data_IF_905252056876
#
_entry.id   IF_905252056876
#
_cell.length_a   1.000
_cell.length_b   1.000
_cell.length_c   1.000
_cell.angle_alpha   90.00
_cell.angle_beta   90.00
_cell.angle_gamma   90.00
#
_symmetry.space_group_name_H-M   'P 1'
#
loop_
_entity.id
_entity.type
_entity.pdbx_description
1 polymer ?
#
# COMPACT_ATOMS: atom_id res chain seq x y z
N UNK A 1 -9.72 -28.85 -26.05
CA UNK A 1 -9.77 -26.90 -26.33
C UNK A 1 -9.16 -26.63 -25.30
N UNK A 2 -7.30 -26.63 -25.06
CA UNK A 2 -7.23 -26.43 -24.06
C UNK A 2 -7.08 -25.09 -23.84
N UNK A 3 -7.63 -25.06 -22.80
CA UNK A 3 -7.17 -23.11 -22.32
C UNK A 3 -5.79 -23.05 -21.40
N UNK A 4 -5.48 -22.59 -22.14
CA UNK A 4 -4.29 -22.07 -21.99
C UNK A 4 -4.14 -20.97 -20.39
N UNK A 5 -4.16 -21.71 -19.75
CA UNK A 5 -4.50 -20.85 -18.26
C UNK A 5 -2.27 -20.87 -17.74
N UNK A 6 -1.94 -19.17 -17.62
CA UNK A 6 -0.73 -19.59 -16.93
C UNK A 6 -0.87 -20.04 -15.91
N UNK A 7 0.08 -20.90 -15.24
CA UNK A 7 0.28 -21.48 -14.10
C UNK A 7 0.45 -20.51 -13.39
N UNK A 8 1.76 -19.47 -13.39
CA UNK A 8 2.24 -18.53 -12.59
C UNK A 8 1.21 -17.80 -12.69
N UNK A 9 0.05 -17.12 -12.95
CA UNK A 9 -1.12 -16.08 -12.75
C UNK A 9 -2.09 -16.94 -11.94
N UNK A 10 -2.09 -18.04 -11.33
CA UNK A 10 -3.07 -18.89 -10.43
C UNK A 10 -2.24 -18.83 -8.71
N UNK A 11 -0.30 -18.48 -9.19
CA UNK A 11 -0.26 -18.00 -7.98
C UNK A 11 -0.18 -16.58 -7.05
N UNK A 12 -0.46 -15.91 -7.92
CA UNK A 12 -0.91 -14.68 -8.01
C UNK A 12 -2.19 -14.23 -7.00
N UNK A 13 -3.20 -15.06 -7.08
CA UNK A 13 -4.17 -15.63 -6.50
C UNK A 13 -5.68 -16.04 -7.30
N UNK A 14 -7.09 -15.92 -6.97
CA UNK A 14 -8.07 -16.33 -7.90
C UNK A 14 -8.68 -15.26 -8.72
N UNK A 15 -8.56 -15.20 -9.95
CA UNK A 15 -9.03 -14.89 -10.82
C UNK A 15 -10.68 -14.63 -10.80
N UNK A 16 -11.39 -13.04 -10.63
CA UNK A 16 -12.93 -13.01 -10.55
C UNK A 16 -13.36 -13.65 -11.39
N UNK A 17 -14.99 -14.11 -11.06
CA UNK A 17 -15.88 -14.86 -11.54
C UNK A 17 -16.39 -13.76 -12.48
N UNK A 18 -16.96 -14.22 -13.85
CA UNK A 18 -17.38 -13.51 -15.10
C UNK A 18 -18.55 -12.33 -14.26
N UNK A 19 -19.54 -13.27 -12.99
CA UNK A 19 -20.25 -12.41 -12.47
C UNK A 19 -20.29 -11.86 -11.76
N UNK A 20 -18.79 -11.38 -11.08
CA UNK A 20 -18.06 -10.63 -10.11
C UNK A 20 -17.78 -9.44 -10.62
N UNK A 21 -17.51 -9.60 -11.61
CA UNK A 21 -16.65 -8.60 -13.11
C UNK A 21 -17.91 -7.69 -13.62
N UNK A 22 -18.93 -8.71 -14.14
CA UNK A 22 -20.32 -7.93 -14.88
C UNK A 22 -21.09 -6.91 -13.37
N UNK A 23 -21.12 -7.77 -12.36
CA UNK A 23 -21.46 -6.68 -10.49
C UNK A 23 -20.28 -5.34 -11.14
N UNK A 24 -19.09 -5.50 -10.88
CA UNK A 24 -18.42 -4.23 -10.76
C UNK A 24 -18.44 -3.32 -12.21
N UNK A 25 -18.97 -3.75 -13.24
CA UNK A 25 -19.24 -2.93 -14.73
C UNK A 25 -20.57 -2.15 -14.59
N UNK A 26 -21.54 -3.05 -13.91
CA UNK A 26 -23.04 -2.39 -13.78
C UNK A 26 -22.96 -1.44 -12.69
N UNK A 27 -22.12 -1.30 -11.35
CA UNK A 27 -22.17 -0.45 -10.71
C UNK A 27 -20.90 0.40 -10.64
N UNK A 28 -20.06 0.31 -11.83
CA UNK A 28 -19.76 1.65 -12.17
C UNK A 28 -20.22 2.36 -13.43
N UNK A 29 -21.28 1.66 -14.06
CA UNK A 29 -22.09 2.13 -15.18
C UNK A 29 -23.13 3.11 -14.67
N UNK A 30 -23.75 3.04 -13.52
CA UNK A 30 -24.83 2.91 -12.33
C UNK A 30 -24.13 3.99 -11.72
N UNK A 31 -22.93 4.29 -10.84
CA UNK A 31 -22.14 5.71 -10.71
C UNK A 31 -21.81 6.39 -11.64
N UNK A 32 -21.61 6.13 -12.70
CA UNK A 32 -21.20 7.04 -13.99
C UNK A 32 -22.64 7.99 -14.84
N UNK A 33 -23.57 7.15 -14.27
CA UNK A 33 -24.60 7.68 -15.03
C UNK A 33 -25.88 8.40 -13.73
N UNK A 34 -25.10 8.38 -13.07
CA UNK A 34 -26.16 9.19 -12.05
C UNK A 34 -25.10 10.20 -10.87
N UNK A 35 -24.07 10.32 -11.84
CA UNK A 35 -23.31 11.27 -11.32
C UNK A 35 -22.60 11.51 -9.87
N UNK A 36 -22.99 10.37 -9.56
CA UNK A 36 -22.29 9.95 -8.21
C UNK A 36 -20.82 10.57 -7.64
N UNK A 37 -20.98 11.01 -6.36
CA UNK A 37 -19.95 11.65 -5.76
C UNK A 37 -18.49 10.54 -5.44
N UNK A 38 -17.68 11.06 -4.99
CA UNK A 38 -16.46 10.12 -4.50
C UNK A 38 -16.86 8.76 -3.70
N UNK A 39 -17.52 9.36 -2.70
CA UNK A 39 -18.03 8.38 -1.41
C UNK A 39 -18.83 7.31 -2.13
N UNK A 40 -19.64 7.47 -3.36
CA UNK A 40 -20.58 6.42 -3.96
C UNK A 40 -19.95 5.63 -4.89
N UNK A 41 -18.42 6.36 -5.13
CA UNK A 41 -17.93 5.20 -6.17
C UNK A 41 -16.36 4.50 -5.49
N UNK A 42 -16.47 5.31 -4.25
CA UNK A 42 -15.67 4.45 -3.18
C UNK A 42 -15.88 3.31 -2.54
N UNK A 43 -17.64 3.65 -2.44
CA UNK A 43 -18.35 2.51 -1.65
C UNK A 43 -18.73 1.51 -2.75
N UNK A 44 -19.07 1.41 -3.62
CA UNK A 44 -20.14 1.12 -4.72
C UNK A 44 -18.96 0.09 -5.86
N UNK A 45 -17.75 0.35 -6.40
CA UNK A 45 -16.95 0.33 -7.20
C UNK A 45 -15.57 -0.13 -6.25
N UNK A 46 -14.73 1.14 -5.82
CA UNK A 46 -13.58 0.70 -5.81
C UNK A 46 -13.37 0.26 -4.42
N UNK A 47 -14.25 -0.16 -3.35
CA UNK A 47 -14.25 -1.04 -2.32
C UNK A 47 -14.15 -2.29 -2.75
N UNK A 48 -15.26 -2.56 -3.54
CA UNK A 48 -15.59 -4.47 -4.01
C UNK A 48 -14.65 -4.49 -4.69
N UNK A 49 -13.69 -4.03 -5.83
CA UNK A 49 -12.44 -4.29 -6.77
C UNK A 49 -11.25 -4.71 -5.72
N UNK A 50 -11.47 -3.32 -4.53
CA UNK A 50 -10.24 -3.82 -3.77
C UNK A 50 -10.36 -5.09 -3.03
N UNK A 51 -11.70 -5.36 -2.87
CA UNK A 51 -12.28 -6.95 -2.31
C UNK A 51 -11.96 -8.05 -2.75
N UNK A 52 -12.51 -7.88 -4.23
CA UNK A 52 -12.12 -9.06 -5.21
C UNK A 52 -10.69 -9.54 -5.51
N UNK A 53 -9.95 -8.45 -4.78
CA UNK A 53 -7.86 -8.73 -5.28
C UNK A 53 -7.48 -8.62 -4.01
N UNK A 54 -7.98 -8.88 -3.01
CA UNK A 54 -7.27 -8.58 -1.68
C UNK A 54 -7.93 -9.15 -0.63
N UNK A 55 -8.77 -9.34 -0.42
CA UNK A 55 -9.95 -10.26 0.54
C UNK A 55 -10.54 -11.42 -0.08
N UNK A 56 -9.60 -12.28 0.33
CA UNK A 56 -9.90 -14.05 0.18
C UNK A 56 -11.49 -14.41 0.88
N UNK A 57 -12.48 -14.65 0.18
CA UNK A 57 -13.86 -14.68 0.65
C UNK A 57 -13.63 -16.00 1.46
N UNK A 58 -12.77 -16.19 2.35
CA UNK A 58 -12.91 -17.92 2.82
C UNK A 58 -12.95 -17.55 4.56
N UNK A 59 -14.41 -17.92 4.96
CA UNK A 59 -14.98 -18.44 6.28
C UNK A 59 -13.72 -18.69 7.22
N UNK A 60 -13.79 -17.72 8.15
CA UNK A 60 -13.03 -17.86 9.42
C UNK A 60 -11.21 -17.62 8.96
N UNK A 61 -11.14 -17.41 7.85
CA UNK A 61 -9.81 -16.80 7.16
C UNK A 61 -10.02 -15.79 6.57
N UNK A 62 -10.71 -14.93 6.33
CA UNK A 62 -11.12 -13.41 5.18
C UNK A 62 -9.91 -12.65 5.45
N UNK A 63 -9.66 -12.46 7.57
CA UNK A 63 -9.05 -11.04 7.83
C UNK A 63 -7.69 -11.84 8.52
N UNK A 64 -7.60 -13.03 7.99
CA UNK A 64 -5.79 -13.93 8.66
C UNK A 64 -5.04 -13.66 7.52
N UNK A 65 -4.22 -12.74 7.02
CA UNK A 65 -3.31 -12.72 5.78
C UNK A 65 -2.83 -11.43 6.08
N UNK A 66 -1.66 -11.78 6.22
CA UNK A 66 -0.39 -10.97 6.29
C UNK A 66 -0.37 -9.70 5.45
N UNK A 67 -1.08 -9.06 4.08
CA UNK A 67 -1.69 -7.99 3.63
C UNK A 67 -3.32 -7.87 3.52
N UNK A 68 -3.24 -6.95 3.83
CA UNK A 68 -4.71 -6.33 4.15
C UNK A 68 -4.81 -5.00 3.25
N UNK A 69 -6.11 -4.62 3.01
CA UNK A 69 -6.48 -3.46 2.63
C UNK A 69 -7.63 -2.65 3.70
N UNK A 70 -7.67 -1.63 3.91
CA UNK A 70 -8.91 -0.41 4.78
C UNK A 70 -9.15 0.84 4.18
N UNK A 71 -10.15 1.63 4.27
CA UNK A 71 -10.48 2.94 3.98
C UNK A 71 -9.58 3.96 5.11
N UNK A 72 -8.88 4.47 5.00
CA UNK A 72 -8.31 5.47 6.15
C UNK A 72 -8.49 6.90 5.38
N UNK A 73 -10.02 7.55 5.12
CA UNK A 73 -10.01 9.15 5.13
C UNK A 73 -9.66 9.89 6.14
N UNK A 74 -9.15 9.59 7.51
CA UNK A 74 -8.89 10.40 8.59
C UNK A 74 -7.84 10.81 8.91
N UNK A 75 -6.56 9.49 7.95
CA UNK A 75 -5.51 9.49 8.11
C UNK A 75 -4.61 10.47 7.85
N UNK A 76 -4.00 11.64 8.54
CA UNK A 76 -3.03 12.46 8.28
C UNK A 76 -1.57 11.68 8.53
N UNK A 77 -0.66 12.50 7.79
CA UNK A 77 0.82 12.72 8.20
C UNK A 77 1.06 13.57 9.13
N UNK A 78 2.75 12.44 10.22
CA UNK A 78 2.85 12.90 10.98
C UNK A 78 4.28 14.08 10.51
N UNK A 79 4.06 15.63 11.37
CA UNK A 79 4.49 16.50 10.28
C UNK A 79 6.11 16.29 10.75
N UNK A 80 6.78 15.67 11.52
CA UNK A 80 8.27 14.89 11.39
C UNK A 80 8.65 14.33 10.09
N UNK A 81 7.79 13.96 9.09
CA UNK A 81 8.44 12.74 7.69
C UNK A 81 8.05 13.96 6.94
N UNK A 82 6.71 14.79 6.90
CA UNK A 82 6.42 15.70 5.94
C UNK A 82 7.48 17.49 5.73
N UNK A 83 7.55 18.09 4.87
CA UNK A 83 8.13 19.56 4.07
C UNK A 83 7.21 20.39 5.03
N UNK A 84 7.58 20.96 5.76
CA UNK A 84 7.05 22.31 6.39
C UNK A 84 5.71 23.30 5.55
N UNK A 85 6.52 23.46 4.36
CA UNK A 85 5.23 23.59 3.56
C UNK A 85 4.36 22.97 2.85
N UNK A 86 4.71 21.44 3.28
CA UNK A 86 3.42 20.01 2.28
C UNK A 86 2.37 20.77 2.62
N UNK A 87 1.09 20.56 1.70
CA UNK A 87 -0.49 20.06 2.39
C UNK A 87 -0.63 19.16 3.12
N UNK A 88 -1.72 19.46 3.81
CA UNK A 88 -1.84 18.54 4.79
C UNK A 88 -2.67 17.98 4.02
N UNK A 89 -2.32 16.37 3.55
CA UNK A 89 -2.90 15.53 2.57
C UNK A 89 -3.75 13.97 3.47
N UNK A 90 -4.70 13.81 2.65
CA UNK A 90 -5.21 12.32 3.33
C UNK A 90 -4.85 12.01 2.14
N UNK A 91 -5.22 10.43 2.83
CA UNK A 91 -5.64 9.25 1.65
C UNK A 91 -6.85 8.70 1.78
N UNK A 92 -7.92 8.36 1.00
CA UNK A 92 -8.68 7.28 0.67
C UNK A 92 -8.29 5.69 1.38
N UNK A 93 -7.61 5.33 0.79
CA UNK A 93 -7.42 3.64 0.91
C UNK A 93 -5.98 3.33 1.32
N UNK A 94 -5.51 2.12 1.97
CA UNK A 94 -4.44 2.03 1.91
C UNK A 94 -4.10 0.56 2.02
N UNK A 95 -3.09 0.11 1.36
CA UNK A 95 -3.09 -1.34 1.30
C UNK A 95 -1.93 -1.45 2.35
N UNK A 96 -1.83 -2.28 3.67
CA UNK A 96 -0.87 -2.66 4.95
C UNK A 96 -0.76 -4.14 5.29
N UNK A 97 0.74 -4.42 6.13
CA UNK A 97 0.36 -5.28 6.37
C UNK A 97 -0.11 -5.40 7.60
N UNK A 98 -0.26 -6.52 7.92
CA UNK A 98 -0.32 -7.21 9.58
C UNK A 98 0.55 -8.63 10.11
N UNK A 99 1.47 -7.49 10.84
CA UNK A 99 2.87 -8.79 11.43
C UNK A 99 1.80 -9.64 12.56
N UNK A 100 0.57 -9.32 12.84
CA UNK A 100 0.19 -10.92 13.38
C UNK A 100 -0.13 -11.82 12.56
N UNK A 101 -0.17 -11.79 11.23
CA UNK A 101 -0.17 -13.04 10.49
C UNK A 101 1.13 -13.54 9.34
N UNK A 102 2.43 -12.95 9.85
CA UNK A 102 3.46 -13.42 9.46
C UNK A 102 3.76 -14.57 9.95
N UNK A 103 3.63 -15.56 9.59
CA UNK A 103 3.95 -16.80 9.84
C UNK A 103 5.52 -17.27 9.91
N UNK A 104 6.08 -16.24 8.53
CA UNK A 104 7.51 -16.98 8.88
C UNK A 104 8.46 -16.17 10.48
N UNK A 105 7.56 -15.12 10.64
CA UNK A 105 8.44 -13.68 11.68
C UNK A 105 7.29 -13.74 12.51
N UNK A 106 7.35 -15.00 14.03
CA UNK A 106 5.55 -14.31 14.69
C UNK A 106 6.54 -13.44 15.32
N UNK A 107 7.89 -12.96 15.98
CA UNK A 107 8.55 -12.23 17.18
C UNK A 107 8.35 -10.81 16.31
N UNK A 108 8.15 -10.62 15.00
CA UNK A 108 7.83 -9.15 14.33
C UNK A 108 7.02 -8.61 15.18
N UNK A 109 6.17 -8.74 15.69
CA UNK A 109 4.86 -7.97 16.34
C UNK A 109 5.68 -7.27 17.57
N UNK A 110 6.74 -7.86 18.58
CA UNK A 110 7.29 -7.21 19.63
C UNK A 110 8.30 -6.86 19.07
N UNK A 111 8.75 -6.66 18.27
CA UNK A 111 10.12 -5.35 17.12
C UNK A 111 9.22 -4.58 16.90
N UNK A 112 8.09 -5.06 16.40
CA UNK A 112 7.57 -3.41 15.81
C UNK A 112 6.98 -2.51 17.43
N UNK A 113 6.43 -3.37 18.23
CA UNK A 113 6.19 -2.84 19.27
C UNK A 113 6.85 -2.25 19.68
N UNK A 114 8.23 -2.82 20.47
CA UNK A 114 9.57 -1.67 21.03
C UNK A 114 9.79 -0.71 20.06
N UNK A 115 10.47 -0.98 18.35
CA UNK A 115 10.60 -0.12 17.87
C UNK A 115 9.70 1.67 17.67
N UNK A 116 8.54 1.42 17.88
CA UNK A 116 7.27 2.30 17.54
C UNK A 116 7.32 3.26 18.67
N UNK A 117 7.74 2.79 20.00
CA UNK A 117 8.00 3.28 21.16
C UNK A 117 8.98 4.71 21.05
N UNK A 118 10.13 4.10 19.99
CA UNK A 118 10.66 5.21 19.63
C UNK A 118 10.83 5.88 18.80
N UNK A 119 9.62 6.51 18.30
CA UNK A 119 8.97 6.65 17.20
C UNK A 119 8.40 7.90 17.17
N UNK A 120 8.16 8.96 16.11
CA UNK A 120 7.30 10.28 16.85
C UNK A 120 5.43 9.36 16.47
N UNK A 121 4.95 10.14 17.67
CA UNK A 121 3.40 9.45 18.18
C UNK A 121 3.56 7.77 18.09
N UNK A 122 4.33 6.74 18.13
CA UNK A 122 3.89 6.02 18.96
C UNK A 122 3.79 4.95 17.38
N UNK A 123 4.00 5.45 16.36
CA UNK A 123 3.57 5.06 15.08
C UNK A 123 4.92 4.12 14.02
N UNK A 124 4.55 2.75 13.66
CA UNK A 124 5.98 2.11 12.45
C UNK A 124 5.42 2.89 11.32
N UNK A 125 4.74 3.79 11.13
CA UNK A 125 4.16 4.52 9.24
C UNK A 125 4.57 6.08 9.43
N UNK A 126 4.25 6.99 8.31
CA UNK A 126 4.41 7.99 8.25
C UNK A 126 2.60 8.86 9.01
N UNK A 127 1.89 8.15 9.64
CA UNK A 127 0.56 8.54 10.06
C UNK A 127 0.73 8.24 11.32
N UNK A 128 -0.28 9.12 12.04
CA UNK A 128 -0.33 8.00 13.81
C UNK A 128 -2.24 7.71 13.62
N UNK A 129 -2.77 7.52 12.38
CA UNK A 129 -4.17 6.52 12.22
C UNK A 129 -4.47 5.22 13.11
N UNK A 130 -4.76 5.63 14.30
CA UNK A 130 -4.52 4.11 15.44
C UNK A 130 -4.68 3.15 14.68
N UNK A 131 -5.13 2.30 13.64
CA UNK A 131 -5.72 1.23 13.08
C UNK A 131 -3.80 0.76 12.32
N UNK A 132 -3.91 1.88 12.10
CA UNK A 132 -1.89 1.80 11.58
C UNK A 132 -0.55 1.68 11.98
N UNK A 133 -0.65 1.68 13.33
CA UNK A 133 0.35 2.17 14.59
C UNK A 133 1.28 1.44 14.71
N UNK A 134 0.77 0.13 14.55
CA UNK A 134 1.67 -1.13 15.14
C UNK A 134 1.51 -2.41 13.19
N UNK A 135 0.87 -1.48 12.27
CA UNK A 135 1.13 -2.56 10.79
C UNK A 135 1.54 -1.41 9.78
N UNK A 136 2.87 -1.69 9.50
CA UNK A 136 3.21 -0.91 7.93
C UNK A 136 2.42 -0.79 7.07
N UNK A 137 2.31 0.46 6.67
CA UNK A 137 1.48 1.16 5.29
C UNK A 137 2.43 0.69 4.36
N UNK A 138 2.22 0.01 2.95
CA UNK A 138 2.70 -0.52 1.95
C UNK A 138 2.80 0.47 0.72
N UNK A 139 1.22 0.68 0.35
CA UNK A 139 0.55 1.24 -0.76
C UNK A 139 -0.30 2.34 -0.47
N UNK A 140 -0.52 3.70 -0.28
CA UNK A 140 -1.30 4.72 -0.53
C UNK A 140 -2.11 5.09 -1.29
N UNK A 141 -3.90 5.02 -1.59
CA UNK A 141 -4.67 4.92 -2.25
C UNK A 141 -5.35 6.36 -2.16
N UNK A 142 -5.61 7.11 -3.12
CA UNK A 142 -6.24 8.46 -3.07
C UNK A 142 -7.24 8.02 -4.44
N UNK A 143 -8.62 8.25 -4.45
CA UNK A 143 -9.95 8.22 -5.06
C UNK A 143 -10.22 9.48 -5.01
N UNK A 144 -10.90 9.71 -6.53
CA UNK A 144 -11.38 10.94 -7.03
C UNK A 144 -12.23 10.70 -8.11
N UNK A 145 -13.39 11.52 -7.85
CA UNK A 145 -14.69 11.56 -9.24
C UNK A 145 -14.29 11.17 -10.07
N UNK A 146 -14.88 10.95 -11.24
CA UNK A 146 -15.05 11.22 -12.42
C UNK A 146 -14.79 12.86 -13.12
N UNK A 147 -13.51 13.21 -13.53
CA UNK A 147 -13.48 14.65 -14.44
C UNK A 147 -13.09 15.61 -13.42
N UNK A 148 -12.57 14.80 -12.68
CA UNK A 148 -11.69 16.09 -10.93
C UNK A 148 -10.41 15.53 -10.54
N UNK A 149 -9.79 16.30 -9.98
CA UNK A 149 -8.77 16.43 -9.46
C UNK A 149 -7.77 15.79 -9.83
N UNK A 150 -7.38 15.11 -11.17
CA UNK A 150 -6.33 14.45 -11.33
C UNK A 150 -5.11 14.62 -10.74
N UNK A 151 -4.72 16.18 -10.97
CA UNK A 151 -3.02 16.70 -10.37
C UNK A 151 -3.39 16.74 -8.87
N UNK A 152 -3.93 16.87 -8.44
CA UNK A 152 -4.27 17.05 -6.85
C UNK A 152 -3.92 15.50 -6.44
N UNK A 153 -4.97 14.67 -7.05
CA UNK A 153 -4.20 13.03 -6.49
C UNK A 153 -3.40 12.85 -6.44
N UNK A 154 -2.47 12.82 -8.25
CA UNK A 154 -1.21 13.14 -8.17
C UNK A 154 -0.35 13.78 -7.01
N UNK A 155 -0.57 14.73 -6.87
CA UNK A 155 -0.01 15.84 -5.61
C UNK A 155 -0.61 14.79 -4.50
N UNK A 156 -1.53 14.48 -4.15
CA UNK A 156 -1.63 13.83 -2.85
C UNK A 156 -0.84 12.47 -2.20
N UNK A 157 -0.76 11.78 -3.39
CA UNK A 157 -0.36 10.25 -3.44
C UNK A 157 1.24 10.32 -3.10
N UNK A 158 1.64 11.25 -3.70
CA UNK A 158 3.66 11.66 -4.05
C UNK A 158 3.90 12.31 -3.19
N UNK A 159 3.11 13.27 -2.04
CA UNK A 159 3.57 13.97 -0.61
C UNK A 159 3.45 12.57 -0.16
N UNK A 160 2.49 11.73 0.33
CA UNK A 160 2.68 10.58 0.98
C UNK A 160 3.75 9.39 0.54
N UNK A 161 4.11 9.49 -0.44
CA UNK A 161 5.38 8.51 -1.05
C UNK A 161 6.49 9.51 -0.26
N UNK A 162 6.70 10.69 -0.65
CA UNK A 162 7.72 11.43 -0.29
C UNK A 162 7.67 10.99 1.65
N UNK A 163 6.70 11.24 2.05
CA UNK A 163 7.02 10.88 3.54
C UNK A 163 7.15 9.54 4.25
N UNK A 164 7.02 8.86 3.33
CA UNK A 164 7.22 7.32 3.71
C UNK A 164 8.72 7.21 3.25
N UNK A 165 9.26 8.09 1.67
CA UNK A 165 10.83 7.67 1.49
C UNK A 165 11.80 8.21 3.04
N UNK A 166 10.84 9.67 3.25
CA UNK A 166 11.86 9.99 4.55
C UNK A 166 11.58 9.49 5.64
N UNK A 167 10.60 8.82 6.18
CA UNK A 167 10.38 8.04 7.49
C UNK A 167 11.37 6.69 7.28
N UNK A 168 11.40 5.92 5.95
CA UNK A 168 12.43 4.65 5.81
C UNK A 168 13.51 5.01 5.82
N UNK A 169 14.17 6.07 5.22
CA UNK A 169 15.59 6.94 5.49
C UNK A 169 15.82 7.39 6.66
N UNK A 170 14.94 7.48 7.20
CA UNK A 170 15.12 8.06 9.07
C UNK A 170 15.29 6.19 9.80
N UNK A 171 15.18 5.45 9.31
CA UNK A 171 14.81 4.16 9.93
C UNK A 171 15.98 2.99 8.93
N UNK A 172 16.80 3.36 8.28
CA UNK A 172 18.23 2.81 7.74
C UNK A 172 18.87 3.10 8.54
N UNK A 173 19.00 4.79 9.01
CA UNK A 173 20.29 6.03 9.45
C UNK A 173 19.87 4.93 11.37
N UNK A 174 19.29 4.69 11.75
CA UNK A 174 19.02 3.75 12.97
C UNK A 174 19.33 2.38 12.71
N UNK A 175 19.84 1.63 11.55
CA UNK A 175 20.22 0.11 11.81
C UNK A 175 22.08 0.35 11.73
N UNK A 176 22.00 -0.38 12.71
CA UNK A 176 23.83 -0.46 12.54
C UNK A 176 24.75 -0.81 10.95
N UNK A 177 25.20 -0.14 11.27
CA UNK A 177 26.22 -0.59 9.66
C UNK A 177 26.82 -2.71 10.13
N UNK A 178 26.47 -3.26 9.21
CA UNK A 178 27.11 -4.51 9.19
C UNK A 178 28.67 -4.20 8.49
N UNK A 179 29.48 -4.76 8.41
CA UNK A 179 30.93 -4.68 7.60
C UNK A 179 30.49 -4.96 5.73
N UNK A 180 30.23 -3.59 5.20
CA UNK A 180 29.48 -3.15 3.82
C UNK A 180 28.43 -3.81 3.35
N UNK A 181 27.64 -4.03 4.06
CA UNK A 181 25.81 -4.34 4.02
C UNK A 181 25.06 -3.60 4.67
N UNK A 182 25.14 -2.33 4.43
CA UNK A 182 23.91 -1.15 4.95
C UNK A 182 22.67 -1.12 3.65
N UNK A 183 21.17 -1.87 4.19
CA UNK A 183 20.54 -1.99 3.50
C UNK A 183 20.36 -0.01 2.52
N UNK A 184 19.55 -0.11 1.60
CA UNK A 184 19.25 0.90 0.88
C UNK A 184 17.97 1.03 0.47
N UNK A 185 17.26 2.11 -0.10
CA UNK A 185 15.81 2.42 -0.75
C UNK A 185 16.48 1.85 -2.24
N UNK A 186 17.21 1.84 -2.98
CA UNK A 186 17.71 1.31 -4.01
C UNK A 186 17.16 -0.53 -4.13
N UNK A 187 17.00 -1.42 -2.79
CA UNK A 187 17.06 -2.54 -3.14
C UNK A 187 15.77 -3.20 -3.09
N UNK A 188 14.87 -1.92 -2.79
CA UNK A 188 13.37 -2.04 -3.14
C UNK A 188 12.94 -1.61 -4.22
N UNK A 189 13.82 -0.76 -5.24
CA UNK A 189 13.65 -0.74 -6.79
C UNK A 189 12.81 0.81 -6.25
N UNK A 190 11.38 0.83 -5.81
CA UNK A 190 10.16 1.45 -6.06
C UNK A 190 8.82 1.42 -4.37
N UNK A 191 8.64 2.96 -4.52
CA UNK A 191 7.40 3.00 -3.69
C UNK A 191 6.43 2.38 -4.12
N UNK A 192 5.27 2.00 -4.67
CA UNK A 192 3.95 2.25 -5.34
C UNK A 192 2.64 3.27 -4.18
N UNK A 193 1.94 3.76 -5.43
CA UNK A 193 0.88 4.45 -4.86
C UNK A 193 -0.08 4.22 -6.18
N UNK A 194 -1.38 4.33 -6.05
CA UNK A 194 -2.41 4.11 -6.38
C UNK A 194 -3.60 5.48 -6.42
N UNK A 195 -3.77 5.37 -7.66
CA UNK A 195 -4.63 7.00 -7.86
C UNK A 195 -5.78 6.21 -9.02
N UNK A 196 -6.90 6.52 -8.45
CA UNK A 196 -8.46 5.52 -8.81
C UNK A 196 -9.09 7.19 -8.91
N UNK A 197 -9.69 7.26 -10.05
CA UNK A 197 -10.36 8.65 -11.17
C UNK A 197 -11.87 7.85 -11.46
N UNK A 198 -13.05 7.99 -10.80
CA UNK A 198 -14.05 7.29 -11.50
C UNK A 198 -13.89 6.02 -11.71
N UNK A 199 -13.94 5.48 -13.03
CA UNK A 199 -13.26 4.35 -13.59
C UNK A 199 -12.07 4.12 -14.03
N UNK A 200 -11.31 4.86 -13.57
CA UNK A 200 -9.90 4.59 -14.67
C UNK A 200 -8.58 4.28 -12.90
N UNK A 201 -8.19 3.43 -13.18
CA UNK A 201 -6.80 3.10 -12.53
C UNK A 201 -5.71 3.61 -12.62
N UNK A 202 -5.16 3.83 -12.13
CA UNK A 202 -3.57 4.71 -12.39
C UNK A 202 -2.65 4.27 -10.86
N UNK A 203 -1.57 4.00 -11.62
CA UNK A 203 -0.14 3.33 -10.90
C UNK A 203 0.50 4.50 -10.42
N UNK A 204 1.55 4.74 -9.50
CA UNK A 204 2.20 5.32 -9.34
C UNK A 204 3.62 4.88 -8.69
N UNK A 205 4.80 5.24 -9.07
CA UNK A 205 6.07 4.76 -8.29
C UNK A 205 6.78 5.99 -7.96
N UNK A 206 7.37 6.37 -6.80
CA UNK A 206 8.54 6.59 -6.35
C UNK A 206 9.87 6.36 -6.73
N UNK A 207 10.60 6.47 -7.18
CA UNK A 207 11.98 6.00 -6.81
C UNK A 207 12.90 7.11 -6.32
N UNK A 208 14.10 6.24 -5.85
CA UNK A 208 15.21 7.61 -5.67
C UNK A 208 16.76 7.35 -6.27
N UNK A 209 16.56 9.11 -6.71
CA UNK A 209 18.18 8.77 -7.54
C UNK A 209 19.18 9.56 -6.75
N UNK A 210 19.63 8.83 -5.87
CA UNK A 210 20.89 9.61 -5.16
C UNK A 210 20.13 10.41 -4.00
N UNK A 211 19.53 11.41 -4.28
CA UNK A 211 19.39 12.83 -2.97
C UNK A 211 17.49 12.98 -3.69
N UNK A 212 18.00 12.55 -5.08
CA UNK A 212 16.62 13.38 -5.33
C UNK A 212 15.35 11.89 -5.72
N UNK A 213 14.33 12.67 -5.48
CA UNK A 213 12.61 11.12 -5.49
C UNK A 213 12.41 11.76 -6.48
N UNK A 214 12.13 10.85 -7.50
CA UNK A 214 11.74 10.44 -8.87
C UNK A 214 10.06 9.70 -8.74
N UNK A 215 9.15 10.44 -9.55
CA UNK A 215 7.72 10.61 -9.72
C UNK A 215 7.38 10.11 -10.30
N UNK A 216 7.23 8.30 -10.94
CA UNK A 216 6.89 8.19 -12.28
C UNK A 216 5.16 8.01 -12.13
N UNK A 217 4.39 9.04 -12.91
CA UNK A 217 3.10 8.91 -12.63
C UNK A 217 2.07 8.88 -14.05
N UNK A 218 1.09 8.42 -13.42
CA UNK A 218 0.04 8.27 -14.96
C UNK A 218 0.38 6.91 -16.13
N UNK A 219 0.96 5.90 -15.41
CA UNK A 219 0.59 4.72 -15.30
C UNK A 219 -0.74 3.50 -15.09
N UNK A 220 -1.14 3.68 -16.76
CA UNK A 220 -2.70 3.18 -16.45
C UNK A 220 -2.94 2.03 -16.45
N UNK A 221 -3.23 1.01 -15.44
CA UNK A 221 -3.94 -0.13 -15.01
C UNK A 221 -5.12 -0.74 -15.85
N UNK A 222 -5.75 0.07 -15.58
CA UNK A 222 -7.47 -0.45 -16.85
C UNK A 222 -8.18 0.54 -16.09
N UNK A 223 -9.64 0.41 -16.81
CA UNK A 223 -10.50 1.02 -15.85
C UNK A 223 -11.92 0.07 -15.73
N UNK A 224 -12.69 0.17 -15.28
CA UNK A 224 -13.76 -0.24 -14.73
C UNK A 224 -15.32 -0.01 -15.17
N UNK A 225 -14.73 0.90 -16.39
CA UNK A 225 -16.26 0.54 -17.92
C UNK A 225 -15.77 -0.09 -19.13
N UNK A 226 -14.82 -1.37 -18.51
CA UNK A 226 -14.40 -2.18 -19.47
C UNK A 226 -14.28 -3.59 -18.73
N UNK A 227 -14.38 -4.99 -19.36
CA UNK A 227 -14.54 -5.98 -18.50
C UNK A 227 -13.24 -6.97 -18.70
N UNK A 228 -12.46 -6.38 -19.42
CA UNK A 228 -10.23 -6.64 -19.62
C UNK A 228 -9.86 -5.84 -18.86
N UNK A 229 -10.30 -4.68 -18.83
CA UNK A 229 -9.86 -3.25 -17.77
C UNK A 229 -10.17 -3.58 -16.17
N UNK A 230 -11.21 -4.67 -15.73
CA UNK A 230 -11.54 -5.23 -14.29
C UNK A 230 -10.41 -5.99 -14.00
N UNK A 231 -10.03 -7.11 -15.11
CA UNK A 231 -9.26 -8.19 -15.08
C UNK A 231 -7.96 -7.64 -14.77
N UNK A 232 -7.31 -6.83 -15.61
CA UNK A 232 -5.92 -6.29 -15.42
C UNK A 232 -6.32 -5.15 -14.30
N UNK A 233 -7.13 -4.40 -13.83
CA UNK A 233 -6.84 -4.05 -12.48
C UNK A 233 -6.76 -5.29 -11.21
N UNK A 234 -7.60 -6.39 -11.25
CA UNK A 234 -7.50 -6.98 -10.17
C UNK A 234 -6.07 -7.91 -9.92
N UNK A 235 -5.69 -8.47 -11.55
CA UNK A 235 -4.52 -8.85 -11.91
C UNK A 235 -3.20 -7.92 -11.12
N UNK A 236 -3.34 -6.41 -11.50
CA UNK A 236 -2.17 -5.81 -11.19
C UNK A 236 -2.48 -5.60 -9.35
N UNK A 237 -3.32 -5.51 -8.46
CA UNK A 237 -3.53 -5.36 -7.38
C UNK A 237 -2.90 -6.62 -6.84
N UNK A 238 -3.07 -7.65 -7.32
CA UNK A 238 -2.27 -9.21 -7.02
C UNK A 238 -1.19 -9.00 -6.90
N UNK A 239 -0.45 -8.68 -8.15
CA UNK A 239 1.39 -8.36 -8.75
C UNK A 239 1.28 -7.53 -7.59
N UNK A 240 0.83 -5.88 -7.04
CA UNK A 240 1.03 -5.55 -6.31
C UNK A 240 0.78 -6.45 -4.61
N UNK A 241 0.29 -6.75 -4.09
CA UNK A 241 0.38 -7.89 -2.77
C UNK A 241 1.46 -8.33 -2.98
N UNK A 242 1.88 -9.83 -3.89
CA UNK A 242 3.02 -10.25 -4.03
C UNK A 242 4.36 -9.61 -4.23
N UNK A 243 4.65 -8.81 -4.66
CA UNK A 243 5.51 -7.91 -4.56
C UNK A 243 5.91 -6.96 -2.96
N UNK A 244 4.43 -7.20 -2.54
CA UNK A 244 4.34 -7.01 -0.54
C UNK A 244 5.07 -7.58 0.23
N UNK A 245 4.96 -8.83 0.20
CA UNK A 245 5.06 -9.86 0.42
C UNK A 245 6.51 -10.68 0.28
N UNK A 246 6.70 -10.33 -1.18
CA UNK A 246 8.23 -10.91 -1.58
C UNK A 246 9.22 -9.80 -1.74
N UNK A 247 8.82 -8.50 -1.61
CA UNK A 247 10.53 -7.90 -1.81
C UNK A 247 10.15 -6.87 -0.57
N UNK A 248 8.47 -6.60 -0.38
CA UNK A 248 8.93 -4.91 0.52
C UNK A 248 8.89 -5.49 1.77
N UNK A 249 7.86 -6.53 2.26
CA UNK A 249 8.06 -6.44 3.93
C UNK A 249 9.52 -7.47 3.90
N UNK A 250 10.10 -8.53 3.67
CA UNK A 250 11.19 -9.03 3.98
C UNK A 250 12.21 -7.84 4.39
N UNK A 251 12.27 -7.20 3.08
CA UNK A 251 13.13 -5.84 3.27
C UNK A 251 13.33 -5.08 4.53
N UNK A 252 11.95 -4.30 4.91
CA UNK A 252 11.34 -4.00 5.93
C UNK A 252 11.20 -4.29 7.39
N UNK A 253 10.85 -5.65 7.45
CA UNK A 253 11.10 -6.72 8.16
C UNK A 253 12.74 -6.72 9.22
N UNK A 254 13.80 -7.26 7.69
CA UNK A 254 14.92 -6.75 8.16
C UNK A 254 15.65 -5.30 8.71
N UNK A 255 14.86 -4.66 8.01
CA UNK A 255 15.16 -3.18 8.79
C UNK A 255 15.15 -2.82 10.69
N UNK A 256 13.62 -3.01 10.98
CA UNK A 256 12.91 -2.86 11.95
C UNK A 256 13.35 -4.05 12.61
N UNK A 257 13.98 -4.90 12.41
CA UNK A 257 14.69 -6.07 13.81
C UNK A 257 16.07 -5.35 13.62
N UNK A 258 16.87 -4.82 12.76
CA UNK A 258 18.52 -4.53 12.77
C UNK A 258 18.06 -2.93 13.57
N UNK A 259 16.81 -1.94 13.41
CA UNK A 259 17.00 -0.99 14.23
C UNK A 259 16.21 -1.13 15.80
N UNK A 260 15.76 -2.42 15.91
CA UNK A 260 15.61 -2.61 17.62
C UNK A 260 16.38 -2.81 17.60
N UNK A 261 17.54 -3.68 17.76
CA UNK A 261 18.85 -3.56 18.47
C UNK A 261 19.57 -2.92 18.92
N UNK A 262 19.89 -2.77 20.21
CA UNK A 262 20.69 -1.68 20.71
C UNK A 262 21.44 -2.66 21.98
N UNK A 263 22.49 -2.32 21.42
CA UNK A 263 24.02 -3.14 22.47
C UNK A 263 23.78 -2.35 23.49
N UNK A 264 23.50 -1.62 23.64
CA UNK A 264 23.42 -0.57 24.83
C UNK A 264 22.15 -1.38 26.11
N UNK A 265 21.98 -2.27 25.88
CA UNK A 265 20.77 -3.24 27.21
C UNK A 265 21.46 -4.37 27.41
N UNK A 266 22.66 -4.67 26.87
CA UNK A 266 22.96 -5.65 26.86
C UNK A 266 24.11 -5.94 28.25
N UNK A 267 24.38 -4.66 28.39
CA UNK A 267 25.62 -4.32 29.60
C UNK A 267 24.37 -4.01 31.07
N UNK A 268 23.62 -4.04 31.31
CA UNK A 268 22.64 -3.90 32.32
C UNK A 268 22.31 -4.78 32.57
N UNK A 269 22.60 -5.89 33.48
CA UNK A 269 22.82 -6.91 34.35
C UNK A 269 22.68 -6.24 35.40
#
# INVERSE_FOLDING_TARGET
MDCFFSPERDTLGCTPSPEDVMYILESAAECATKDQAECGWSSDVHHEVLVLALRRRQPGRTYKQLVKFMACSTAQLIKEYKLPSAPDKKIDYCIYIDPQHDAANPDMVDHIDNLRCQLPLYSINVTSEISLLKNPLAIPIETKRSGEGGDDAALQVTTWLEAQLEFLHRLIRRCLPRDGDTPTLNDIGFLPGLIIQGHTWNFVAATRQGYETVIWSKMIIGATSDIVGIYQIVTFLQILRDWVVKTYWPWLSELIQRATYNPASSDAT
#
